data_IF_406949813827
#
_entry.id   IF_406949813827
#
_cell.length_a   1.000
_cell.length_b   1.000
_cell.length_c   1.000
_cell.angle_alpha   90.00
_cell.angle_beta   90.00
_cell.angle_gamma   90.00
#
_symmetry.space_group_name_H-M   'P 1'
#
loop_
_entity.id
_entity.type
_entity.pdbx_description
1 polymer ?
#
# COMPACT_ATOMS: atom_id res chain seq x y z
N UNK A 1 -4.93 -4.43 14.65
CA UNK A 1 -3.39 -5.45 14.60
C UNK A 1 -2.93 -4.61 13.00
N UNK A 2 -1.70 -4.58 12.78
CA UNK A 2 -1.19 -4.04 11.56
C UNK A 2 -1.38 -5.60 10.45
N UNK A 3 -1.16 -4.85 9.49
CA UNK A 3 -0.97 -5.93 7.90
C UNK A 3 0.51 -7.22 8.44
N UNK A 4 1.51 -6.47 8.82
CA UNK A 4 2.52 -6.97 9.00
C UNK A 4 2.58 -7.48 9.70
N UNK A 5 2.12 -7.12 11.35
CA UNK A 5 1.78 -8.42 12.80
C UNK A 5 0.71 -9.31 12.29
N UNK A 6 0.03 -9.47 11.30
CA UNK A 6 -0.57 -10.26 10.91
C UNK A 6 0.15 -11.30 10.57
N UNK A 7 0.67 -10.87 9.14
CA UNK A 7 1.66 -12.38 8.19
C UNK A 7 2.32 -12.41 9.10
N UNK A 8 2.85 -11.77 9.95
CA UNK A 8 4.14 -12.84 10.98
C UNK A 8 3.62 -13.51 12.08
N UNK A 9 2.37 -13.02 12.40
CA UNK A 9 1.48 -14.57 13.06
C UNK A 9 0.82 -15.20 12.48
N UNK A 10 1.62 -15.81 11.07
CA UNK A 10 1.01 -16.76 10.10
C UNK A 10 -0.62 -16.63 10.03
N UNK A 11 -1.10 -15.62 9.81
CA UNK A 11 -2.44 -15.10 9.36
C UNK A 11 -2.42 -15.67 7.84
N UNK A 12 -3.51 -16.26 7.43
CA UNK A 12 -4.10 -16.16 6.33
C UNK A 12 -4.89 -14.96 5.86
N UNK A 13 -5.20 -13.77 5.18
CA UNK A 13 -5.34 -12.88 5.07
C UNK A 13 -5.98 -12.78 3.62
N UNK A 14 -7.40 -12.58 3.34
CA UNK A 14 -8.34 -12.95 2.31
C UNK A 14 -8.40 -11.10 1.44
N UNK A 15 -7.85 -10.39 0.87
CA UNK A 15 -7.91 -9.36 0.12
C UNK A 15 -9.46 -9.03 -1.19
N UNK A 16 -10.00 -8.50 -0.94
CA UNK A 16 -10.71 -8.24 -1.69
C UNK A 16 -10.26 -7.42 -3.23
N UNK A 17 -10.11 -7.40 -3.95
CA UNK A 17 -9.47 -6.61 -5.30
C UNK A 17 -10.47 -5.97 -6.10
N UNK A 18 -10.06 -4.75 -5.67
CA UNK A 18 -11.06 -3.67 -6.71
C UNK A 18 -10.39 -3.06 -7.79
N UNK A 19 -11.09 -3.61 -9.22
CA UNK A 19 -11.08 -2.66 -10.46
C UNK A 19 -11.71 -1.54 -10.62
N UNK A 20 -12.99 -1.54 -10.01
CA UNK A 20 -13.90 -0.25 -9.87
C UNK A 20 -13.47 0.78 -8.96
N UNK A 21 -13.48 2.35 -9.75
CA UNK A 21 -12.79 3.18 -9.34
C UNK A 21 -13.86 4.10 -8.38
N UNK A 22 -14.61 3.60 -7.89
CA UNK A 22 -16.09 4.40 -6.88
C UNK A 22 -15.90 3.99 -5.51
N UNK A 23 -15.47 5.27 -4.92
CA UNK A 23 -15.19 4.87 -3.47
C UNK A 23 -16.47 4.31 -2.55
N UNK A 24 -18.16 4.42 -3.11
CA UNK A 24 -19.18 3.50 -2.13
C UNK A 24 -19.21 1.73 -2.53
N UNK A 25 -18.86 1.68 -3.87
CA UNK A 25 -18.15 0.51 -4.00
C UNK A 25 -17.49 -0.01 -2.78
N UNK A 26 -16.13 0.53 -2.79
CA UNK A 26 -15.12 0.53 -2.04
C UNK A 26 -15.42 0.16 -0.45
N UNK A 27 -16.60 0.99 -0.08
CA UNK A 27 -16.92 1.23 1.06
C UNK A 27 -18.23 -0.27 1.25
N UNK A 28 -18.42 -0.45 0.57
CA UNK A 28 -19.39 -1.73 0.55
C UNK A 28 -18.33 -2.92 0.95
N UNK A 29 -17.57 -2.92 0.03
CA UNK A 29 -16.37 -3.89 -0.11
C UNK A 29 -16.30 -4.44 1.24
N UNK A 30 -15.53 -2.93 1.93
CA UNK A 30 -14.83 -2.61 3.09
C UNK A 30 -15.46 -3.38 4.24
N UNK A 31 -17.02 -3.66 3.79
CA UNK A 31 -17.88 -3.81 5.45
C UNK A 31 -18.28 -5.16 4.84
N UNK A 32 -17.46 -5.72 3.95
CA UNK A 32 -17.52 -7.44 4.06
C UNK A 32 -16.79 -8.22 4.22
N UNK A 33 -17.07 -9.74 4.82
CA UNK A 33 -15.84 -10.96 5.51
C UNK A 33 -14.61 -10.79 5.12
N UNK A 34 -13.72 -9.70 4.05
CA UNK A 34 -12.57 -9.64 3.61
C UNK A 34 -11.42 -8.78 5.03
N UNK A 35 -10.77 -9.32 4.73
CA UNK A 35 -9.67 -9.19 5.87
C UNK A 35 -8.85 -7.23 5.38
N UNK A 36 -9.14 -6.80 4.50
CA UNK A 36 -8.10 -6.17 2.95
C UNK A 36 -8.77 -5.70 1.82
N UNK A 37 -8.52 -4.45 1.82
CA UNK A 37 -9.06 -4.16 0.00
C UNK A 37 -7.90 -3.86 -0.47
N UNK A 38 -7.57 -4.07 -1.77
CA UNK A 38 -6.49 -4.06 -2.63
C UNK A 38 -7.04 -3.27 -3.58
N UNK A 39 -6.44 -1.82 -3.96
CA UNK A 39 -6.96 -0.90 -5.28
C UNK A 39 -5.91 -1.12 -6.34
N UNK A 40 -6.51 -1.68 -7.38
CA UNK A 40 -5.86 -1.57 -8.73
C UNK A 40 -5.90 -0.49 -9.60
N UNK A 41 -4.63 0.08 -9.84
CA UNK A 41 -4.35 1.02 -10.62
C UNK A 41 -3.00 0.38 -12.08
N UNK A 42 -2.70 -1.05 -11.92
CA UNK A 42 -2.53 -1.45 -13.27
C UNK A 42 -3.29 -2.19 -14.56
N UNK A 43 -4.44 -2.70 -14.11
CA UNK A 43 -5.42 -3.50 -14.76
C UNK A 43 -6.48 -2.98 -14.50
N UNK A 44 -7.32 -2.46 -13.00
CA UNK A 44 -8.35 -1.77 -12.68
C UNK A 44 -8.72 -0.77 -12.80
N UNK A 45 -9.57 0.17 -13.10
CA UNK A 45 -9.85 1.73 -13.20
C UNK A 45 -8.84 2.63 -12.28
N UNK A 46 -8.68 2.30 -11.06
CA UNK A 46 -7.94 3.10 -10.37
C UNK A 46 -7.13 4.00 -10.57
N UNK A 47 -6.97 5.39 -10.50
CA UNK A 47 -6.08 6.18 -10.53
C UNK A 47 -5.81 7.18 -9.23
N UNK A 48 -5.05 8.30 -9.11
CA UNK A 48 -5.01 8.77 -7.87
C UNK A 48 -5.87 9.28 -7.52
N UNK A 49 -6.39 9.97 -7.58
CA UNK A 49 -7.60 10.71 -6.98
C UNK A 49 -8.74 9.68 -6.73
N UNK A 50 -8.73 8.54 -7.14
CA UNK A 50 -10.09 7.49 -6.84
C UNK A 50 -9.19 6.43 -5.95
N UNK A 51 -7.76 6.89 -5.68
CA UNK A 51 -7.46 5.94 -4.82
C UNK A 51 -7.45 6.77 -3.38
N UNK A 52 -6.77 7.86 -3.61
CA UNK A 52 -7.23 8.91 -2.28
C UNK A 52 -8.22 8.46 -1.41
N UNK A 53 -9.30 8.63 -2.51
CA UNK A 53 -11.20 8.41 -1.79
C UNK A 53 -11.38 7.60 -1.34
N UNK A 54 -10.95 5.74 -2.14
CA UNK A 54 -11.42 4.66 -1.89
C UNK A 54 -10.73 3.98 -0.72
N UNK A 55 -9.20 4.73 -0.36
CA UNK A 55 -8.84 3.91 0.95
C UNK A 55 -9.06 4.19 2.25
N UNK A 56 -10.15 5.61 2.17
CA UNK A 56 -11.00 6.35 3.00
C UNK A 56 -11.94 4.84 3.90
N UNK A 57 -12.39 4.54 3.05
CA UNK A 57 -13.98 3.89 4.06
C UNK A 57 -13.15 1.97 4.24
N UNK A 58 -11.72 1.86 3.64
CA UNK A 58 -11.19 0.73 3.86
C UNK A 58 -10.58 0.80 5.43
N UNK A 59 -10.10 2.30 5.64
CA UNK A 59 -9.55 2.44 6.83
C UNK A 59 -10.49 2.95 7.99
N UNK A 60 -11.70 3.67 7.56
CA UNK A 60 -12.86 3.49 8.41
C UNK A 60 -13.55 1.98 9.25
N UNK A 61 -12.94 0.97 8.40
CA UNK A 61 -13.49 -0.43 8.91
C UNK A 61 -12.73 -0.89 9.06
N UNK A 62 -11.43 -0.08 10.03
CA UNK A 62 -10.61 -0.61 10.64
C UNK A 62 -9.10 -1.44 9.80
N UNK A 63 -9.34 -1.79 8.34
CA UNK A 63 -8.83 -2.93 7.52
C UNK A 63 -7.71 -2.53 6.69
N UNK A 64 -6.45 -3.43 6.56
CA UNK A 64 -5.11 -2.96 5.90
C UNK A 64 -5.74 -2.27 4.24
N UNK A 65 -5.06 -1.59 4.09
CA UNK A 65 -6.02 -1.06 2.78
C UNK A 65 -4.25 -1.22 1.90
N UNK A 66 -4.29 -1.73 0.86
CA UNK A 66 -3.73 -1.95 -0.74
C UNK A 66 -3.72 -1.22 -1.48
N UNK A 67 -2.52 -1.23 -2.08
CA UNK A 67 -2.45 -0.51 -3.69
C UNK A 67 -1.82 -1.04 -4.53
N UNK A 68 -1.96 -1.85 -5.83
CA UNK A 68 -1.13 -2.23 -6.56
C UNK A 68 -0.99 -0.91 -7.92
N UNK A 69 -0.08 -0.78 -7.40
CA UNK A 69 0.60 0.58 -8.74
C UNK A 69 0.73 0.37 -10.30
N UNK A 70 0.64 1.40 -11.09
CA UNK A 70 0.96 0.83 -12.37
C UNK A 70 2.60 0.41 -13.04
N UNK A 71 2.69 -0.24 -13.73
CA UNK A 71 4.17 -0.41 -14.44
C UNK A 71 5.13 0.15 -14.34
N UNK A 72 6.61 0.55 -13.73
CA UNK A 72 7.21 1.31 -13.74
C UNK A 72 6.89 3.07 -13.06
N UNK A 73 5.62 3.11 -12.14
CA UNK A 73 5.66 4.27 -11.04
C UNK A 73 5.75 3.53 -9.96
N UNK A 74 6.69 3.94 -9.45
CA UNK A 74 7.56 3.14 -8.17
C UNK A 74 7.42 4.54 -7.00
N UNK A 75 7.58 5.73 -8.20
CA UNK A 75 7.08 6.74 -7.44
C UNK A 75 5.90 6.84 -6.51
N UNK A 76 4.53 5.85 -6.79
CA UNK A 76 3.45 6.00 -6.75
C UNK A 76 3.03 5.27 -5.39
N UNK A 77 4.22 4.45 -5.16
CA UNK A 77 4.90 3.97 -3.94
C UNK A 77 4.20 4.52 -2.41
N UNK A 78 4.70 6.06 -2.41
CA UNK A 78 5.37 6.82 -1.49
C UNK A 78 4.05 7.77 -1.46
N UNK A 79 3.07 7.91 -2.70
CA UNK A 79 2.01 8.70 -3.14
C UNK A 79 0.77 7.70 -1.89
N UNK A 80 0.76 6.22 -2.53
CA UNK A 80 0.25 5.23 -1.95
C UNK A 80 -0.02 5.38 -0.07
N UNK A 81 1.33 5.46 0.09
CA UNK A 81 1.39 5.05 1.66
C UNK A 81 1.02 6.47 2.43
N UNK A 82 1.29 7.67 1.53
CA UNK A 82 1.02 9.10 1.78
C UNK A 82 -0.43 9.18 2.03
N UNK A 83 -1.32 8.41 1.41
CA UNK A 83 -2.46 8.49 1.26
C UNK A 83 -3.56 7.62 2.51
N UNK A 84 -2.57 6.69 3.07
CA UNK A 84 -2.45 5.61 4.00
C UNK A 84 -2.71 3.87 3.87
N UNK A 85 -2.04 3.70 2.23
CA UNK A 85 -1.84 2.43 2.17
C UNK A 85 -0.81 1.60 3.27
N UNK A 86 -1.39 0.74 3.74
CA UNK A 86 -0.03 0.04 4.75
C UNK A 86 0.74 -0.90 3.81
N UNK A 87 -0.09 -1.26 2.61
CA UNK A 87 0.98 -2.26 1.76
C UNK A 87 0.95 -1.33 0.22
N UNK A 88 1.87 -1.80 -0.80
CA UNK A 88 2.00 -1.18 -1.79
C UNK A 88 2.55 -2.65 -2.54
N UNK A 89 1.84 -2.90 -4.00
CA UNK A 89 1.96 -4.10 -4.83
C UNK A 89 3.08 -3.63 -6.12
N UNK A 90 4.01 -3.87 -6.08
CA UNK A 90 4.67 -3.35 -7.50
C UNK A 90 4.47 -4.40 -8.53
N UNK A 91 3.77 -3.95 -10.05
CA UNK A 91 4.05 -5.43 -11.02
C UNK A 91 5.23 -5.32 -11.72
N UNK A 92 5.93 -5.89 -11.92
CA UNK A 92 7.07 -6.44 -13.31
C UNK A 92 8.16 -6.31 -12.76
N UNK A 93 8.33 -5.95 -11.47
CA UNK A 93 9.28 -6.11 -10.98
C UNK A 93 10.34 -7.79 -11.20
N UNK A 94 11.38 -7.04 -12.06
CA UNK A 94 12.20 -8.07 -13.17
C UNK A 94 13.84 -8.10 -12.48
N UNK A 95 14.18 -7.25 -11.92
CA UNK A 95 15.61 -7.11 -11.16
C UNK A 95 15.87 -6.68 -9.90
N UNK A 96 17.40 -7.58 -9.14
CA UNK A 96 17.60 -6.69 -7.92
C UNK A 96 17.45 -5.61 -7.64
N UNK A 97 18.06 -4.35 -8.72
CA UNK A 97 17.36 -3.16 -9.47
C UNK A 97 16.10 -2.27 -8.98
N UNK A 98 15.31 -3.02 -9.63
CA UNK A 98 14.32 -2.77 -10.20
C UNK A 98 13.62 -3.10 -8.15
N UNK A 99 13.62 -4.04 -7.50
CA UNK A 99 13.44 -4.27 -6.28
C UNK A 99 14.11 -3.24 -5.08
N UNK A 100 15.04 -2.65 -5.62
CA UNK A 100 15.91 -1.86 -4.33
C UNK A 100 15.52 -0.54 -4.50
N UNK A 101 15.14 -0.12 -5.86
CA UNK A 101 14.23 1.29 -6.30
C UNK A 101 12.88 0.99 -5.65
N UNK A 102 11.97 0.08 -5.54
CA UNK A 102 10.87 -0.22 -5.36
C UNK A 102 10.63 0.20 -3.21
N UNK A 103 12.11 -0.86 -3.24
CA UNK A 103 12.09 -0.75 -1.64
C UNK A 103 12.35 0.60 -0.92
N UNK A 104 13.33 1.42 -1.55
CA UNK A 104 13.72 2.78 -1.40
C UNK A 104 12.63 3.33 -1.30
N UNK A 105 11.40 3.79 -2.31
CA UNK A 105 10.52 4.37 -2.45
C UNK A 105 9.68 4.24 -1.27
N UNK A 106 9.69 3.13 -0.52
CA UNK A 106 8.87 2.74 0.51
C UNK A 106 9.00 3.03 1.89
N UNK A 107 10.49 3.11 2.05
CA UNK A 107 10.70 3.77 3.34
C UNK A 107 11.41 5.83 3.37
N UNK A 108 11.15 5.90 4.56
CA UNK A 108 11.88 7.46 4.79
C UNK A 108 13.11 6.95 5.10
N UNK A 109 13.91 8.03 5.18
CA UNK A 109 15.68 7.98 5.16
C UNK A 109 15.43 7.90 6.78
N UNK A 110 16.52 6.92 7.05
CA UNK A 110 17.71 6.45 6.59
C UNK A 110 17.47 5.09 5.87
N UNK A 111 16.22 4.45 5.70
CA UNK A 111 16.23 3.22 5.27
C UNK A 111 15.50 3.59 3.36
N UNK A 112 15.11 4.41 3.32
CA UNK A 112 14.89 4.40 1.98
C UNK A 112 14.78 6.28 1.70
N UNK A 113 14.15 6.63 0.33
CA UNK A 113 14.24 7.28 -0.27
C UNK A 113 12.86 8.72 -0.47
N UNK A 114 11.87 7.87 0.64
CA UNK A 114 10.20 8.62 1.00
C UNK A 114 10.89 9.57 1.35
N UNK A 115 10.55 10.89 0.15
CA UNK A 115 9.97 12.60 0.99
C UNK A 115 8.85 11.91 1.85
N UNK A 116 9.11 13.59 2.53
CA UNK A 116 7.98 13.87 3.93
C UNK A 116 6.40 14.53 3.21
N UNK A 117 6.08 13.99 3.21
CA UNK A 117 4.58 13.95 2.54
C UNK A 117 2.91 13.05 2.94
N UNK A 118 2.96 12.66 4.43
CA UNK A 118 2.18 12.14 5.05
C UNK A 118 0.57 12.64 5.45
N UNK A 119 0.35 13.85 4.83
CA UNK A 119 -0.98 14.95 4.41
C UNK A 119 -2.39 13.88 5.10
N UNK A 120 -2.47 12.63 4.32
CA UNK A 120 -3.37 12.46 4.61
C UNK A 120 -3.42 11.31 5.62
N UNK A 121 -2.37 10.52 5.77
CA UNK A 121 -2.08 9.30 6.42
C UNK A 121 -1.56 9.47 7.59
N UNK A 122 -0.56 10.85 8.08
CA UNK A 122 -0.92 11.17 9.51
C UNK A 122 -1.77 11.31 10.51
N UNK A 123 -2.99 12.28 9.83
CA UNK A 123 -4.00 12.74 11.02
C UNK A 123 -5.00 11.51 10.53
N UNK A 124 -4.97 10.24 10.37
CA UNK A 124 -5.39 9.49 10.25
C UNK A 124 -4.93 8.22 10.98
N UNK A 125 -3.91 8.07 11.02
CA UNK A 125 -2.97 6.65 11.80
C UNK A 125 -1.99 7.18 12.40
N UNK A 126 -1.37 8.43 12.49
CA UNK A 126 -0.38 8.87 13.18
C UNK A 126 -0.81 8.86 14.85
N UNK A 127 0.05 8.51 15.47
CA UNK A 127 0.52 8.43 16.75
C UNK A 127 1.69 8.98 17.53
N UNK A 128 1.74 9.90 18.74
CA UNK A 128 2.71 10.76 19.35
C UNK A 128 3.04 11.58 17.47
N UNK A 129 4.16 11.90 17.71
CA UNK A 129 5.03 12.70 17.20
C UNK A 129 5.61 12.32 15.82
N UNK A 130 6.18 13.18 15.37
CA UNK A 130 7.18 12.83 13.11
C UNK A 130 7.93 11.84 13.77
N UNK A 131 8.61 12.05 14.74
CA UNK A 131 9.79 11.03 15.27
C UNK A 131 9.16 9.76 14.81
N UNK A 132 8.21 9.38 15.99
CA UNK A 132 7.64 8.62 16.23
C UNK A 132 6.73 8.05 15.18
N UNK A 133 6.19 8.84 13.84
CA UNK A 133 5.65 7.61 12.56
C UNK A 133 6.68 7.61 11.98
N UNK A 134 7.84 8.63 11.89
CA UNK A 134 8.57 8.01 11.15
C UNK A 134 9.18 7.11 11.16
N UNK A 135 9.57 6.38 12.60
CA UNK A 135 10.01 5.04 13.19
C UNK A 135 9.18 3.92 12.56
N UNK A 136 8.01 4.30 12.90
CA UNK A 136 6.37 2.89 13.21
C UNK A 136 6.20 2.99 11.47
N UNK A 137 6.28 4.25 10.92
CA UNK A 137 5.71 3.50 9.60
C UNK A 137 6.56 2.83 8.64
N UNK A 138 8.23 3.48 8.79
CA UNK A 138 9.16 2.31 8.22
C UNK A 138 9.20 0.98 8.73
N UNK A 139 8.56 0.65 10.22
CA UNK A 139 8.76 -0.52 10.29
C UNK A 139 7.45 -1.32 9.89
N UNK A 140 6.11 -0.53 9.85
CA UNK A 140 4.80 -1.23 9.54
C UNK A 140 4.67 -1.53 8.05
N UNK A 141 5.01 -1.03 7.02
CA UNK A 141 4.56 -0.98 5.87
C UNK A 141 4.98 -2.01 5.40
N UNK A 142 4.72 -2.11 4.26
CA UNK A 142 4.66 -3.80 3.02
C UNK A 142 4.96 -3.38 1.72
N UNK A 143 6.36 -3.87 0.88
CA UNK A 143 6.25 -3.75 -0.28
C UNK A 143 6.05 -5.55 -0.65
N UNK A 144 5.49 -5.41 -1.25
CA UNK A 144 5.12 -6.54 -2.08
C UNK A 144 5.72 -6.52 -3.77
N UNK A 145 6.53 -7.38 -3.93
CA UNK A 145 6.93 -7.46 -5.35
C UNK A 145 6.36 -8.15 -5.80
N UNK A 146 5.89 -8.38 -7.28
CA UNK A 146 5.65 -9.42 -8.06
C UNK A 146 6.47 -10.22 -9.02
N UNK A 147 6.56 -11.52 -8.74
CA UNK A 147 7.13 -12.04 -9.53
C UNK A 147 6.46 -12.91 -10.43
N UNK A 148 6.20 -12.29 -11.57
CA UNK A 148 5.16 -12.81 -12.54
C UNK A 148 6.09 -12.83 -14.56
N UNK A 149 7.36 -12.58 -14.37
CA UNK A 149 7.92 -13.38 -15.98
C UNK A 149 9.31 -14.22 -15.57
N UNK A 150 10.05 -14.41 -16.64
CA UNK A 150 10.75 -15.23 -16.61
C UNK A 150 12.30 -14.68 -16.21
N UNK A 151 12.33 -13.28 -16.30
CA UNK A 151 13.01 -12.31 -15.84
C UNK A 151 13.01 -12.52 -14.46
N UNK A 152 12.12 -12.84 -13.64
CA UNK A 152 11.97 -12.05 -12.50
C UNK A 152 12.02 -13.24 -11.36
N UNK A 153 11.86 -14.17 -12.18
CA UNK A 153 12.32 -16.27 -11.37
C UNK A 153 13.85 -16.00 -11.65
N UNK A 154 14.27 -15.55 -12.47
CA UNK A 154 16.22 -16.17 -12.70
C UNK A 154 16.71 -15.33 -11.67
#
# INVERSE_FOLDING_TARGET
>A
MSLKSRLAADETLFTAWSGVPDALTVEIVAKQGFDAVTLDMQHGGHHEDSVLRGLVPVLAAGKPALVRIPVGRFDMASRALDFGAEAVIAPMVNSVADAKLFAAAMKYPPLGERSWGPTYAFPRHGKGDQAEWLRDTNQRTMAFAMVETRAALD
#
